data_IF_699173243190
#
_entry.id   IF_699173243190
#
_cell.length_a   1.000
_cell.length_b   1.000
_cell.length_c   1.000
_cell.angle_alpha   90.00
_cell.angle_beta   90.00
_cell.angle_gamma   90.00
#
_symmetry.space_group_name_H-M   'P 1'
#
loop_
_entity.id
_entity.type
_entity.pdbx_description
1 polymer ?
#
# COMPACT_ATOMS: atom_id res chain seq x y z
N UNK A 1 -48.88 -4.93 -42.74
CA UNK A 1 -47.93 -5.10 -43.06
C UNK A 1 -46.99 -4.16 -44.15
N UNK A 2 -45.09 -4.25 -43.80
CA UNK A 2 -44.57 -3.57 -43.82
C UNK A 2 -43.04 -3.50 -45.08
N UNK A 3 -42.67 -2.79 -45.17
CA UNK A 3 -41.22 -3.31 -44.62
C UNK A 3 -40.42 -2.13 -43.89
N UNK A 4 -39.21 -2.87 -43.40
CA UNK A 4 -38.00 -2.24 -42.81
C UNK A 4 -36.89 -2.05 -43.49
N UNK A 5 -35.48 -1.31 -42.84
CA UNK A 5 -34.50 -0.71 -43.08
C UNK A 5 -33.19 -1.36 -44.01
N UNK A 6 -31.90 -1.01 -44.39
CA UNK A 6 -31.69 -0.50 -43.66
C UNK A 6 -30.20 0.38 -43.78
N UNK A 7 -29.08 0.56 -42.50
CA UNK A 7 -27.71 0.89 -42.59
C UNK A 7 -27.45 2.70 -43.66
N UNK A 8 -26.32 3.19 -43.26
CA UNK A 8 -25.03 2.97 -42.46
C UNK A 8 -24.03 4.35 -42.06
N UNK A 9 -23.87 4.60 -40.71
CA UNK A 9 -22.74 4.12 -40.23
C UNK A 9 -21.30 5.37 -39.87
N UNK A 10 -20.65 5.43 -38.60
CA UNK A 10 -19.73 6.27 -38.45
C UNK A 10 -19.80 7.78 -37.69
N UNK A 11 -19.92 7.50 -36.73
CA UNK A 11 -19.71 8.26 -35.85
C UNK A 11 -19.23 7.93 -34.24
N UNK A 12 -18.06 7.29 -34.71
CA UNK A 12 -16.80 6.98 -33.41
C UNK A 12 -17.10 7.15 -31.68
N UNK A 13 -18.25 6.49 -31.26
CA UNK A 13 -18.26 6.32 -29.76
C UNK A 13 -17.40 5.89 -28.47
N UNK A 14 -16.01 6.76 -28.74
CA UNK A 14 -15.27 6.05 -27.81
C UNK A 14 -15.20 5.73 -26.41
N UNK A 15 -15.85 4.32 -26.35
CA UNK A 15 -15.66 3.97 -25.07
C UNK A 15 -14.63 3.38 -24.64
N UNK A 16 -13.99 4.61 -24.18
CA UNK A 16 -12.79 4.68 -23.44
C UNK A 16 -13.17 4.17 -21.96
N UNK A 17 -13.07 2.73 -21.79
CA UNK A 17 -12.72 2.11 -20.17
C UNK A 17 -12.62 2.68 -18.70
N UNK A 18 -13.12 3.82 -19.01
CA UNK A 18 -13.34 4.24 -17.54
C UNK A 18 -14.58 4.21 -16.68
N UNK A 19 -15.04 3.20 -17.03
CA UNK A 19 -17.01 2.70 -16.13
C UNK A 19 -16.52 1.57 -15.01
N UNK A 20 -14.94 0.91 -14.60
CA UNK A 20 -14.77 -0.18 -14.42
C UNK A 20 -13.91 0.36 -13.17
N UNK A 21 -13.85 1.35 -12.82
CA UNK A 21 -13.22 1.91 -11.04
C UNK A 21 -13.95 2.31 -9.97
N UNK A 22 -15.41 2.08 -10.60
CA UNK A 22 -16.89 2.80 -9.82
C UNK A 22 -16.81 1.81 -8.55
N UNK A 23 -16.37 0.79 -8.02
CA UNK A 23 -16.30 0.06 -7.21
C UNK A 23 -15.35 0.18 -6.24
N UNK A 24 -14.22 0.92 -5.83
CA UNK A 24 -13.86 1.31 -5.07
C UNK A 24 -13.67 2.64 -4.27
N UNK A 25 -14.16 2.34 -3.14
CA UNK A 25 -13.82 3.86 -2.06
C UNK A 25 -12.75 4.12 -2.18
N UNK A 26 -12.14 5.73 -2.66
CA UNK A 26 -10.64 5.98 -2.36
C UNK A 26 -10.49 5.95 -0.85
N UNK A 27 -9.13 5.40 -1.36
CA UNK A 27 -8.84 5.45 0.69
C UNK A 27 -9.38 6.60 1.05
N UNK A 28 -9.80 6.75 1.79
CA UNK A 28 -10.29 7.77 1.86
C UNK A 28 -9.62 8.38 2.84
N UNK A 29 -9.08 9.66 3.09
CA UNK A 29 -8.07 9.91 4.51
C UNK A 29 -9.23 9.50 5.43
N UNK A 30 -9.09 8.89 6.08
CA UNK A 30 -9.79 7.72 7.41
C UNK A 30 -10.54 9.02 8.27
N UNK A 31 -11.23 10.17 8.05
CA UNK A 31 -11.42 11.17 8.85
C UNK A 31 -11.11 10.99 10.17
N UNK A 32 -10.06 11.45 10.72
CA UNK A 32 -9.96 11.76 12.32
C UNK A 32 -10.72 10.39 12.85
N UNK A 33 -9.89 9.26 12.53
CA UNK A 33 -10.27 8.05 13.71
C UNK A 33 -9.32 8.72 14.88
N UNK A 34 -10.96 8.57 15.93
CA UNK A 34 -10.09 8.71 17.24
C UNK A 34 -8.21 8.77 17.69
N UNK A 35 -7.84 9.25 17.85
CA UNK A 35 -6.41 9.37 17.50
C UNK A 35 -5.40 8.07 18.42
N UNK A 36 -6.47 7.25 18.57
CA UNK A 36 -5.35 5.69 19.49
C UNK A 36 -6.01 4.20 18.61
N UNK A 37 -7.08 4.96 17.63
CA UNK A 37 -7.64 3.77 16.84
C UNK A 37 -6.34 3.04 15.98
N UNK A 38 -6.25 1.81 16.62
CA UNK A 38 -4.79 0.38 16.62
C UNK A 38 -5.54 0.20 14.54
N UNK A 39 -6.76 0.07 14.48
CA UNK A 39 -6.77 -0.55 12.94
C UNK A 39 -6.71 0.49 11.68
N UNK A 40 -6.82 2.17 12.10
CA UNK A 40 -7.04 2.86 11.35
C UNK A 40 -5.31 3.15 11.19
N UNK A 41 -4.33 3.23 12.40
CA UNK A 41 -3.04 3.56 12.51
C UNK A 41 -2.26 2.56 11.72
N UNK A 42 -2.82 0.77 11.85
CA UNK A 42 -2.32 0.02 10.91
C UNK A 42 -2.37 -0.08 9.61
N UNK A 43 -3.85 0.44 8.81
CA UNK A 43 -3.91 0.43 7.43
C UNK A 43 -3.59 2.02 7.08
N UNK A 44 -3.13 2.46 7.80
CA UNK A 44 -2.42 4.22 7.21
C UNK A 44 -0.98 3.56 7.07
N UNK A 45 -0.21 2.81 8.16
CA UNK A 45 0.94 2.95 8.05
C UNK A 45 1.49 1.66 7.13
N UNK A 46 0.60 0.78 7.03
CA UNK A 46 0.90 -0.20 5.72
C UNK A 46 0.46 0.50 4.21
N UNK A 47 -0.34 1.47 3.97
CA UNK A 47 -0.39 1.91 3.09
C UNK A 47 1.09 3.06 2.63
N UNK A 48 1.32 3.70 4.15
CA UNK A 48 2.51 4.01 3.44
C UNK A 48 3.67 3.41 2.83
N UNK A 49 4.14 2.25 3.94
CA UNK A 49 5.24 1.62 3.54
C UNK A 49 5.10 0.93 2.00
N UNK A 50 3.97 0.78 1.87
CA UNK A 50 3.80 -0.11 0.22
C UNK A 50 3.62 1.20 -0.64
N UNK A 51 3.30 2.78 -0.51
CA UNK A 51 3.82 3.62 -1.25
C UNK A 51 5.52 4.21 -1.07
N UNK A 52 6.12 3.61 0.13
CA UNK A 52 7.43 4.05 -0.02
C UNK A 52 8.47 2.72 -0.60
N UNK A 53 7.92 1.89 -0.98
CA UNK A 53 8.11 0.57 -1.25
C UNK A 53 8.26 0.75 -2.85
N UNK A 54 7.20 0.82 -3.29
CA UNK A 54 6.78 1.51 -4.62
C UNK A 54 7.67 2.20 -5.38
N UNK A 55 8.01 3.57 -4.44
CA UNK A 55 8.80 4.53 -4.85
C UNK A 55 10.05 4.26 -4.79
N UNK A 56 10.15 3.06 -3.98
CA UNK A 56 12.06 2.67 -3.94
C UNK A 56 12.14 1.80 -5.15
N UNK A 57 11.63 1.21 -5.54
CA UNK A 57 11.39 -0.01 -6.95
C UNK A 57 11.08 1.23 -8.23
N UNK A 58 10.46 1.98 -8.13
CA UNK A 58 10.54 3.32 -9.30
C UNK A 58 11.84 4.20 -9.56
N UNK A 59 12.45 4.37 -8.48
CA UNK A 59 13.75 4.93 -8.55
C UNK A 59 14.63 4.08 -9.04
N UNK A 60 14.79 2.82 -8.34
CA UNK A 60 15.67 1.75 -9.16
C UNK A 60 15.69 1.36 -10.19
N UNK A 61 14.61 1.10 -10.98
CA UNK A 61 14.28 1.05 -12.22
C UNK A 61 14.23 2.08 -13.32
N UNK A 62 15.30 3.49 -12.25
CA UNK A 62 15.60 4.72 -13.70
C UNK A 62 13.97 5.23 -13.89
N UNK A 63 12.90 5.08 -13.11
CA UNK A 63 12.22 6.05 -13.63
C UNK A 63 10.48 5.34 -14.54
N UNK A 64 11.18 3.92 -14.55
CA UNK A 64 10.24 2.87 -15.60
C UNK A 64 9.26 1.96 -14.61
N UNK A 65 9.06 2.92 -13.67
CA UNK A 65 7.73 1.66 -12.79
C UNK A 65 6.74 2.87 -12.70
N UNK A 66 5.49 2.28 -12.32
CA UNK A 66 4.28 2.81 -12.53
C UNK A 66 3.54 2.80 -11.21
N UNK A 67 4.32 1.83 -10.21
CA UNK A 67 3.85 1.40 -9.20
C UNK A 67 3.31 2.26 -7.81
N UNK A 68 4.41 3.60 -7.72
CA UNK A 68 4.01 4.22 -7.04
C UNK A 68 3.01 5.68 -7.59
N UNK A 69 3.08 5.88 -8.93
CA UNK A 69 1.71 6.70 -9.46
C UNK A 69 0.71 5.93 -9.28
N UNK A 70 0.52 4.46 -9.81
CA UNK A 70 -0.71 3.86 -9.65
C UNK A 70 -1.26 3.99 -8.30
N UNK A 71 -0.57 4.18 -7.15
CA UNK A 71 -0.58 4.49 -6.00
C UNK A 71 -1.13 5.55 -5.15
N UNK A 72 -0.67 6.79 -5.90
CA UNK A 72 -0.99 7.62 -5.38
C UNK A 72 -2.36 8.18 -6.38
N UNK A 73 -2.93 7.99 -6.88
CA UNK A 73 -4.24 8.08 -7.90
C UNK A 73 -5.57 7.13 -7.13
N UNK A 74 -4.67 5.89 -6.41
CA UNK A 74 -5.86 5.04 -5.16
C UNK A 74 -6.05 5.85 -4.34
N UNK A 75 -4.69 5.85 -3.96
CA UNK A 75 -4.64 6.61 -1.90
C UNK A 75 -5.07 8.02 -1.94
N UNK A 76 -5.47 8.68 -3.02
CA UNK A 76 -5.66 10.31 -2.92
C UNK A 76 -4.46 11.18 -2.22
N UNK A 77 -3.62 11.03 -1.72
CA UNK A 77 -2.77 11.91 -1.42
C UNK A 77 -0.97 10.80 -1.45
N UNK A 78 -0.29 10.85 -2.35
CA UNK A 78 0.87 10.53 -2.28
C UNK A 78 1.34 11.29 -0.90
N UNK A 79 1.87 10.54 0.42
CA UNK A 79 2.81 10.95 0.96
C UNK A 79 4.07 11.60 0.20
N UNK A 80 4.36 12.36 0.71
CA UNK A 80 5.42 13.23 -0.02
C UNK A 80 6.95 13.09 0.21
N UNK A 81 6.61 11.27 0.62
CA UNK A 81 8.24 11.12 0.41
C UNK A 81 9.08 10.59 -0.94
N UNK A 82 10.18 10.90 -1.12
CA UNK A 82 10.93 11.13 -2.24
C UNK A 82 12.38 9.76 -1.88
N UNK A 83 12.62 8.93 -2.33
CA UNK A 83 13.90 7.92 -2.49
C UNK A 83 14.90 8.87 -2.72
N UNK A 84 16.04 9.00 -1.25
CA UNK A 84 17.09 9.43 -1.30
C UNK A 84 18.19 8.26 -1.77
N UNK A 85 18.81 8.45 -2.63
CA UNK A 85 20.29 7.50 -3.20
C UNK A 85 21.31 7.42 -1.88
N UNK A 86 20.94 8.74 -1.47
CA UNK A 86 22.33 8.99 -0.58
C UNK A 86 22.24 8.33 0.63
N UNK A 87 20.58 8.18 0.80
CA UNK A 87 20.68 7.42 2.41
C UNK A 87 21.05 5.63 2.27
N UNK A 88 20.55 5.36 0.91
CA UNK A 88 20.85 4.07 0.37
C UNK A 88 22.27 4.11 0.45
N UNK A 89 23.22 4.59 0.04
CA UNK A 89 24.44 4.71 -0.20
C UNK A 89 25.28 4.83 1.54
N UNK A 90 24.39 5.37 2.77
CA UNK A 90 24.61 5.27 3.84
C UNK A 90 24.35 3.96 4.03
N UNK A 91 23.35 3.19 4.07
CA UNK A 91 22.80 2.53 4.60
C UNK A 91 22.23 2.48 5.55
N UNK A 92 21.24 3.78 5.80
CA UNK A 92 20.25 4.13 6.37
C UNK A 92 19.03 3.42 6.56
N UNK A 93 18.22 4.52 7.53
CA UNK A 93 16.59 4.12 7.26
C UNK A 93 16.06 4.20 6.29
N UNK A 94 15.97 3.99 4.56
CA UNK A 94 15.90 3.63 3.76
C UNK A 94 14.40 3.64 3.33
N UNK A 95 13.52 3.28 4.44
CA UNK A 95 11.77 3.37 4.11
C UNK A 95 11.40 4.35 5.28
N UNK A 96 12.32 4.71 6.50
CA UNK A 96 12.28 5.78 7.70
C UNK A 96 11.20 5.42 8.24
N UNK A 97 11.64 3.59 8.46
CA UNK A 97 11.20 2.68 9.60
C UNK A 97 10.83 3.04 11.11
N UNK A 98 12.28 4.07 11.39
CA UNK A 98 12.55 4.67 12.29
C UNK A 98 11.33 5.78 12.91
N UNK A 99 10.96 6.45 12.30
CA UNK A 99 10.22 7.71 12.64
C UNK A 99 8.53 6.97 12.59
N UNK A 100 8.18 5.86 11.86
CA UNK A 100 7.09 5.42 11.76
C UNK A 100 7.18 4.88 13.35
N UNK A 101 7.87 3.60 13.80
CA UNK A 101 8.16 3.15 14.86
C UNK A 101 7.52 4.02 15.89
N UNK A 102 8.58 4.99 16.53
CA UNK A 102 8.60 6.30 17.09
C UNK A 102 7.34 6.93 17.21
N UNK A 103 6.88 7.53 16.00
CA UNK A 103 5.59 8.32 16.03
C UNK A 103 4.37 7.08 17.06
N UNK A 104 4.32 5.84 16.24
CA UNK A 104 3.39 4.91 16.67
C UNK A 104 3.61 4.58 18.22
N UNK A 105 4.70 4.57 18.29
CA UNK A 105 5.36 4.17 20.23
C UNK A 105 4.62 5.62 21.04
N UNK A 106 4.62 6.56 20.51
CA UNK A 106 4.92 7.73 21.26
C UNK A 106 3.09 8.34 21.04
N UNK A 107 2.24 7.55 20.05
CA UNK A 107 0.86 7.42 19.98
C UNK A 107 -0.08 6.75 21.15
N UNK A 108 0.35 5.17 21.12
CA UNK A 108 0.13 4.46 21.55
C UNK A 108 0.81 4.62 22.91
N UNK A 109 1.58 5.11 23.67
CA UNK A 109 2.18 4.53 25.04
C UNK A 109 3.15 3.44 24.63
N UNK A 110 3.60 3.01 24.06
CA UNK A 110 4.13 1.74 23.62
C UNK A 110 5.39 1.36 25.17
N UNK A 111 5.53 0.31 25.45
CA UNK A 111 6.93 0.28 26.42
C UNK A 111 8.18 -0.33 25.16
N UNK A 112 9.43 -0.41 26.18
CA UNK A 112 10.99 -0.59 25.11
C UNK A 112 10.23 -1.77 24.26
N UNK A 113 9.96 -2.83 25.06
CA UNK A 113 9.54 -4.46 24.28
C UNK A 113 8.91 -4.13 23.44
N UNK A 114 7.50 -3.35 23.63
CA UNK A 114 6.43 -3.71 22.03
C UNK A 114 6.70 -2.34 21.26
N UNK A 115 7.76 -1.48 21.48
CA UNK A 115 8.45 -0.82 20.52
C UNK A 115 9.48 -1.69 19.36
N UNK A 116 10.31 -2.58 19.97
CA UNK A 116 11.23 -3.48 19.81
C UNK A 116 10.15 -4.29 18.75
N UNK A 117 9.41 -4.79 19.44
CA UNK A 117 8.27 -5.88 18.53
C UNK A 117 7.22 -5.16 17.39
N UNK A 118 7.31 -3.98 17.27
CA UNK A 118 6.28 -3.24 15.94
C UNK A 118 7.73 -2.82 15.61
N UNK A 119 8.77 -2.92 16.05
CA UNK A 119 10.02 -2.00 14.76
C UNK A 119 10.47 -3.70 14.09
N UNK A 120 10.16 -4.91 14.13
CA UNK A 120 10.40 -6.07 14.01
C UNK A 120 8.74 -6.26 12.51
N UNK A 121 8.10 -6.17 13.23
CA UNK A 121 6.32 -6.16 12.76
C UNK A 121 6.60 -5.19 11.33
N UNK A 122 7.14 -3.96 11.41
CA UNK A 122 7.34 -3.08 10.35
C UNK A 122 8.62 -3.83 9.22
N UNK A 123 9.63 -4.05 9.88
CA UNK A 123 10.79 -4.46 9.05
C UNK A 123 10.38 -5.96 8.24
N UNK A 124 10.08 -6.89 8.66
CA UNK A 124 9.38 -8.00 8.46
C UNK A 124 8.10 -7.69 7.30
N UNK A 125 6.57 -7.24 7.25
CA UNK A 125 6.20 -6.55 6.41
C UNK A 125 6.74 -5.83 5.37
N UNK A 126 7.99 -4.66 5.40
CA UNK A 126 8.86 -4.18 4.38
C UNK A 126 9.77 -4.79 3.61
N UNK A 127 10.07 -6.10 4.58
CA UNK A 127 10.76 -6.99 3.52
C UNK A 127 9.98 -7.95 2.56
N UNK A 128 8.38 -8.24 2.79
CA UNK A 128 7.60 -9.34 2.28
C UNK A 128 7.28 -8.00 0.93
N UNK A 129 6.76 -7.00 0.75
CA UNK A 129 6.33 -5.43 0.32
C UNK A 129 7.48 -6.05 -1.04
N UNK A 130 8.89 -5.83 -0.17
CA UNK A 130 9.91 -5.53 -1.16
C UNK A 130 9.98 -6.83 -2.08
N UNK A 131 9.93 -7.99 -1.57
CA UNK A 131 9.99 -9.16 -2.31
C UNK A 131 9.27 -9.52 -3.65
N UNK A 132 7.71 -9.00 -3.02
CA UNK A 132 6.53 -9.21 -3.52
C UNK A 132 6.57 -7.54 -4.95
N UNK A 133 6.92 -6.89 -4.77
CA UNK A 133 7.34 -5.69 -5.41
C UNK A 133 8.33 -6.18 -7.08
N UNK A 134 9.36 -6.22 -6.58
CA UNK A 134 10.65 -6.45 -6.89
C UNK A 134 10.28 -8.06 -8.09
N UNK A 135 9.23 -8.79 -7.17
CA UNK A 135 9.02 -10.17 -8.22
C UNK A 135 7.84 -9.97 -9.51
N UNK A 136 7.27 -8.67 -8.97
CA UNK A 136 6.29 -7.93 -10.30
C UNK A 136 7.30 -6.66 -10.46
N UNK A 137 8.80 -6.55 -11.31
CA UNK A 137 9.12 -5.78 -11.63
C UNK A 137 9.02 -5.95 -13.43
N UNK A 138 8.72 -4.86 -14.20
CA UNK A 138 7.88 -5.01 -15.46
C UNK A 138 6.57 -5.32 -15.70
N UNK A 139 5.61 -5.76 -14.36
CA UNK A 139 4.55 -5.68 -14.59
C UNK A 139 3.13 -4.39 -14.38
N UNK A 140 2.50 -4.71 -14.82
CA UNK A 140 1.63 -3.09 -14.94
C UNK A 140 1.00 -2.53 -13.23
N UNK A 141 1.32 -1.14 -13.39
CA UNK A 141 0.80 -0.84 -11.50
C UNK A 141 0.25 -1.18 -11.06
N UNK A 142 -1.39 -1.08 -11.97
CA UNK A 142 -2.08 -2.38 -11.10
C UNK A 142 -2.26 -3.65 -10.32
N UNK A 143 -1.23 -4.30 -10.92
CA UNK A 143 -0.66 -5.35 -10.77
C UNK A 143 0.06 -5.59 -9.64
N UNK A 144 1.32 -4.32 -9.75
CA UNK A 144 2.03 -3.86 -8.83
C UNK A 144 1.60 -3.60 -7.36
N UNK A 145 0.40 -3.25 -7.48
CA UNK A 145 -0.51 -2.14 -6.40
C UNK A 145 -1.71 -3.33 -5.69
N UNK A 146 -1.62 -4.52 -6.42
CA UNK A 146 -2.91 -5.52 -6.41
C UNK A 146 -2.86 -6.47 -5.19
N UNK A 147 -0.82 -6.83 -5.01
CA UNK A 147 -1.04 -7.24 -3.83
C UNK A 147 -0.65 -6.57 -2.17
N UNK A 148 -0.29 -5.28 -2.36
CA UNK A 148 -0.08 -4.41 -1.58
C UNK A 148 -2.03 -4.31 -0.99
N UNK A 149 -2.60 -4.07 -1.97
CA UNK A 149 -4.41 -3.86 -1.71
C UNK A 149 -4.88 -5.53 -0.76
N UNK A 150 -4.48 -6.23 -1.09
CA UNK A 150 -4.79 -7.62 -0.75
C UNK A 150 -4.24 -8.01 1.28
N UNK A 151 -3.11 -6.94 0.91
CA UNK A 151 -2.40 -6.89 2.49
C UNK A 151 -3.18 -5.94 3.43
N UNK A 152 -3.46 -5.19 2.57
CA UNK A 152 -4.35 -4.12 3.26
C UNK A 152 -5.75 -3.92 3.48
N UNK A 153 -6.56 -5.12 2.85
CA UNK A 153 -8.12 -5.79 3.17
C UNK A 153 -7.59 -6.83 4.10
N UNK A 154 -6.46 -7.75 4.18
CA UNK A 154 -5.95 -8.67 5.29
C UNK A 154 -6.10 -7.87 6.40
N UNK A 155 -5.08 -7.01 6.57
CA UNK A 155 -4.75 -6.35 7.99
C UNK A 155 -6.18 -5.65 8.41
N UNK A 156 -6.83 -5.25 7.50
CA UNK A 156 -8.72 -4.54 7.99
C UNK A 156 -9.45 -5.13 8.44
N UNK A 157 -9.45 -6.73 8.32
CA UNK A 157 -10.41 -7.63 8.15
C UNK A 157 -9.55 -8.69 9.65
N UNK A 158 -8.31 -8.04 10.12
CA UNK A 158 -7.95 -9.28 11.17
C UNK A 158 -8.68 -9.08 12.46
N UNK A 159 -9.32 -9.97 13.15
CA UNK A 159 -9.26 -9.83 14.41
C UNK A 159 -8.26 -9.81 15.53
N UNK A 160 -7.77 -8.60 15.71
CA UNK A 160 -7.01 -7.93 16.26
C UNK A 160 -7.06 -7.55 17.98
N UNK A 161 -6.49 -7.71 18.79
CA UNK A 161 -7.09 -6.31 20.10
C UNK A 161 -6.55 -4.97 20.15
N UNK A 162 -7.32 -4.35 20.93
CA UNK A 162 -7.10 -2.73 20.63
C UNK A 162 -5.46 -1.98 20.78
N UNK A 163 -5.54 -1.27 20.62
CA UNK A 163 -4.19 -0.56 21.34
C UNK A 163 -2.80 -0.96 20.10
N UNK A 164 -1.38 -1.04 20.84
CA UNK A 164 -0.32 -0.60 20.09
C UNK A 164 -0.26 -2.44 19.49
N UNK A 165 -0.60 -3.69 20.65
CA UNK A 165 -0.94 -4.94 19.94
C UNK A 165 -1.61 -5.11 19.24
N UNK A 166 -2.58 -4.26 19.38
CA UNK A 166 -3.68 -4.48 17.83
C UNK A 166 -3.28 -4.21 16.27
N UNK A 167 -2.12 -3.30 16.49
CA UNK A 167 -1.50 -2.70 15.34
C UNK A 167 -0.19 -3.60 14.73
N UNK A 168 0.74 -4.49 16.01
CA UNK A 168 1.44 -5.13 15.49
C UNK A 168 0.96 -6.30 14.99
N UNK A 169 -1.04 -6.94 15.65
CA UNK A 169 -1.01 -8.13 14.68
C UNK A 169 -1.37 -8.17 13.32
N UNK A 170 -2.08 -6.66 13.09
CA UNK A 170 -2.34 -6.11 12.15
C UNK A 170 -1.15 -6.49 10.96
N UNK A 171 -0.45 -5.69 11.35
CA UNK A 171 0.86 -6.01 10.85
C UNK A 171 1.65 -7.62 10.55
N UNK A 172 1.36 -8.46 11.28
CA UNK A 172 1.87 -9.77 11.27
C UNK A 172 0.88 -10.84 10.32
N UNK A 173 -0.26 -10.40 10.20
CA UNK A 173 -1.63 -11.00 9.53
C UNK A 173 -1.05 -10.36 8.18
N UNK A 174 -1.07 -9.26 7.67
CA UNK A 174 -0.75 -8.81 6.52
C UNK A 174 0.62 -9.18 6.05
N UNK A 175 1.77 -9.60 6.51
CA UNK A 175 3.06 -9.85 6.41
C UNK A 175 2.51 -11.77 6.38
N UNK A 176 1.85 -12.28 6.88
CA UNK A 176 1.71 -13.62 6.73
C UNK A 176 1.42 -13.77 5.03
N UNK A 177 0.01 -13.15 4.87
CA UNK A 177 -0.47 -13.10 3.64
C UNK A 177 0.30 -12.69 2.28
N UNK A 178 1.14 -11.29 2.06
CA UNK A 178 2.13 -11.25 1.56
C UNK A 178 3.19 -12.60 1.74
N UNK A 179 3.56 -13.31 2.29
CA UNK A 179 4.58 -14.00 2.38
C UNK A 179 4.20 -15.37 1.43
N UNK A 180 2.24 -15.67 1.72
CA UNK A 180 2.14 -16.82 1.05
C UNK A 180 1.62 -16.78 -0.37
N UNK A 181 1.62 -15.29 -0.78
CA UNK A 181 1.64 -14.53 -1.96
C UNK A 181 2.44 -14.46 -2.86
N UNK A 182 3.70 -14.66 -2.15
CA UNK A 182 4.81 -14.63 -2.93
C UNK A 182 5.47 -16.02 -2.89
N UNK A 183 5.26 -17.19 -1.99
CA UNK A 183 5.58 -18.30 -2.99
C UNK A 183 4.21 -19.14 -3.58
N UNK A 184 3.48 -18.29 -3.77
CA UNK A 184 2.65 -19.19 -5.08
C UNK A 184 2.96 -18.91 -6.38
#
# INVERSE_FOLDING_TARGET
>A
MPPAPPDAAHGNRIMTSIDRLSGLSPLSPTGLAGSNDARGAAIETLGEIGHRVLAWVDAASRGNGSGAQAWSQTAGNGSGFAPDMGELARRGDVYGLGDITRDLSARFGASPAQEGELRRALDDFTRQAVVQIAGLSGASGDQQIGGVRAALDSAAGADAPAGLDGVIARFETATADLSAQNRA
#
